data_IF_737514436194
#
_entry.id   IF_737514436194
#
_cell.length_a   1.000
_cell.length_b   1.000
_cell.length_c   1.000
_cell.angle_alpha   90.00
_cell.angle_beta   90.00
_cell.angle_gamma   90.00
#
_symmetry.space_group_name_H-M   'P 1'
#
loop_
_entity.id
_entity.type
_entity.pdbx_description
1 polymer ?
#
# COMPACT_ATOMS: atom_id res chain seq x y z
N UNK A 1 -17.95 -10.84 13.32
CA UNK A 1 -16.73 -10.29 12.57
C UNK A 1 -15.82 -11.52 11.80
N UNK A 2 -15.57 -12.06 10.88
CA UNK A 2 -14.68 -13.20 10.08
C UNK A 2 -13.53 -13.11 10.54
N UNK A 3 -12.96 -13.99 10.98
CA UNK A 3 -11.13 -14.72 10.50
C UNK A 3 -10.47 -13.72 9.61
N UNK A 4 -9.08 -12.95 9.85
CA UNK A 4 -8.74 -12.38 9.10
C UNK A 4 -7.79 -13.68 7.93
N UNK A 5 -8.56 -15.24 7.22
CA UNK A 5 -7.96 -15.93 6.75
C UNK A 5 -7.41 -15.88 5.23
N UNK A 6 -7.54 -14.90 4.80
CA UNK A 6 -7.02 -14.62 3.59
C UNK A 6 -5.83 -13.53 3.56
N UNK A 7 -5.52 -12.79 4.82
CA UNK A 7 -4.93 -11.84 4.67
C UNK A 7 -3.36 -12.54 4.65
N UNK A 8 -1.79 -11.69 4.27
CA UNK A 8 -0.33 -12.29 4.20
C UNK A 8 -0.35 -11.45 5.49
N UNK A 9 0.76 -12.32 5.91
CA UNK A 9 1.50 -12.33 6.90
C UNK A 9 2.96 -11.08 6.51
N UNK A 10 3.36 -10.81 7.43
CA UNK A 10 4.66 -9.61 7.13
C UNK A 10 5.72 -9.92 8.12
N UNK A 11 6.75 -10.01 7.55
CA UNK A 11 8.56 -10.35 8.33
C UNK A 11 8.94 -8.87 8.74
N UNK A 12 9.79 -8.75 10.05
CA UNK A 12 9.90 -8.08 10.22
C UNK A 12 11.30 -7.08 9.48
N UNK A 13 12.07 -8.06 8.28
CA UNK A 13 13.29 -8.12 6.99
C UNK A 13 12.14 -7.22 6.40
N UNK A 14 10.98 -7.77 5.66
CA UNK A 14 10.39 -6.60 4.79
C UNK A 14 9.86 -5.85 5.28
N UNK A 15 9.00 -5.89 6.33
CA UNK A 15 8.55 -4.11 6.51
C UNK A 15 9.57 -3.39 6.88
N UNK A 16 10.97 -3.68 7.12
CA UNK A 16 12.28 -2.90 7.29
C UNK A 16 12.28 -2.46 5.51
N UNK A 17 12.19 -3.10 5.03
CA UNK A 17 12.59 -2.53 3.12
C UNK A 17 11.21 -1.89 2.96
N UNK A 18 9.94 -2.29 3.59
CA UNK A 18 8.73 -1.77 3.25
C UNK A 18 9.09 -0.19 3.75
N UNK A 19 9.32 0.01 5.08
CA UNK A 19 9.18 1.29 5.39
C UNK A 19 10.50 2.28 4.63
N UNK A 20 11.60 1.84 4.42
CA UNK A 20 12.50 2.57 3.77
C UNK A 20 12.14 3.02 2.52
N UNK A 21 11.36 2.28 1.55
CA UNK A 21 10.85 3.08 0.60
C UNK A 21 9.55 3.52 0.55
N UNK A 22 8.64 3.08 1.67
CA UNK A 22 7.49 4.03 1.96
C UNK A 22 8.30 5.81 2.21
N UNK A 23 9.21 6.04 3.31
CA UNK A 23 10.05 6.83 3.79
C UNK A 23 10.40 7.51 2.17
N UNK A 24 11.16 6.98 1.84
CA UNK A 24 12.24 7.42 0.28
C UNK A 24 11.26 8.48 -0.18
N UNK A 25 9.60 7.31 -0.80
CA UNK A 25 8.71 7.90 -1.82
C UNK A 25 8.44 8.99 -1.16
N UNK A 26 7.86 9.36 0.07
CA UNK A 26 7.05 10.50 0.94
C UNK A 26 8.12 11.65 0.60
N UNK A 27 9.46 11.30 0.73
CA UNK A 27 10.01 12.51 0.47
C UNK A 27 10.77 12.82 -0.57
N UNK A 28 10.97 12.25 -1.12
CA UNK A 28 11.37 12.10 -3.14
C UNK A 28 10.60 12.92 -3.69
N UNK A 29 9.44 11.67 -3.91
CA UNK A 29 8.18 12.30 -5.09
C UNK A 29 6.99 13.44 -4.32
N UNK A 30 7.22 14.06 -3.22
CA UNK A 30 6.30 14.70 -2.63
C UNK A 30 6.12 16.06 -3.72
N UNK A 31 5.98 16.22 -4.44
CA UNK A 31 5.43 17.06 -5.66
C UNK A 31 4.75 16.25 -6.73
N UNK A 32 5.46 14.92 -7.14
CA UNK A 32 4.37 14.10 -7.55
C UNK A 32 3.36 13.46 -7.32
N UNK A 33 3.56 13.25 -5.64
CA UNK A 33 2.28 13.08 -4.72
C UNK A 33 1.12 13.75 -5.51
N UNK A 34 1.25 15.30 -4.80
CA UNK A 34 0.38 16.28 -5.55
C UNK A 34 -0.56 16.26 -6.46
N UNK A 35 0.46 15.61 -7.28
CA UNK A 35 -0.51 15.43 -8.91
C UNK A 35 -1.49 13.96 -8.76
N UNK A 36 -1.85 13.20 -7.95
CA UNK A 36 -2.47 12.31 -7.69
C UNK A 36 -3.85 13.05 -7.03
N UNK A 37 -5.21 12.44 -7.75
CA UNK A 37 -6.39 13.16 -7.25
C UNK A 37 -7.04 12.00 -6.06
N UNK A 38 -7.45 13.00 -5.01
CA UNK A 38 -8.19 11.79 -3.63
C UNK A 38 -8.79 10.64 -4.45
N UNK A 39 -9.40 10.66 -5.55
CA UNK A 39 -9.99 9.90 -6.12
C UNK A 39 -8.77 8.64 -6.42
N UNK A 40 -7.94 8.93 -6.83
CA UNK A 40 -7.08 7.84 -7.53
C UNK A 40 -6.16 7.36 -6.88
N UNK A 41 -6.08 8.42 -5.62
CA UNK A 41 -4.98 7.63 -4.63
C UNK A 41 -5.67 6.41 -3.71
N UNK A 42 -6.83 6.61 -3.85
CA UNK A 42 -7.88 5.47 -2.86
C UNK A 42 -8.34 4.36 -4.33
N UNK A 43 -8.26 4.37 -5.22
CA UNK A 43 -8.47 3.24 -6.31
C UNK A 43 -7.04 2.68 -6.01
N UNK A 44 -5.64 3.34 -6.29
CA UNK A 44 -4.53 2.93 -5.96
C UNK A 44 -4.41 1.62 -4.71
N UNK A 45 -4.98 2.55 -3.56
CA UNK A 45 -4.62 2.24 -2.07
C UNK A 45 -5.79 0.78 -1.64
N UNK A 46 -6.71 0.49 -2.72
CA UNK A 46 -8.02 -0.51 -2.57
C UNK A 46 -7.28 -2.21 -3.55
N UNK A 47 -6.50 -0.99 -4.46
CA UNK A 47 -5.91 -2.18 -5.37
C UNK A 47 -4.59 -3.00 -5.03
N UNK A 48 -4.25 -2.69 -4.03
CA UNK A 48 -2.70 -2.90 -3.27
C UNK A 48 -3.91 -3.42 -1.87
N UNK A 49 -4.94 -3.36 -0.92
CA UNK A 49 -5.18 -3.87 -0.17
C UNK A 49 -5.86 -5.16 -0.11
N UNK A 50 -6.89 -5.00 -1.14
CA UNK A 50 -7.21 -6.05 -1.41
C UNK A 50 -6.31 -7.17 -1.82
N UNK A 51 -5.05 -7.21 -2.61
CA UNK A 51 -4.28 -8.21 -2.85
C UNK A 51 -3.64 -8.91 -1.68
N UNK A 52 -3.26 -7.53 -0.75
CA UNK A 52 -2.55 -7.75 0.68
C UNK A 52 -3.68 -8.66 2.01
N UNK A 53 -4.56 -8.23 1.45
CA UNK A 53 -5.65 -8.76 2.53
C UNK A 53 -6.12 -7.84 3.32
N UNK A 54 -5.54 -6.36 3.36
CA UNK A 54 -5.57 -5.57 4.52
C UNK A 54 -6.90 -4.90 4.99
N UNK A 55 -7.65 -5.85 5.55
CA UNK A 55 -9.49 -5.27 5.92
C UNK A 55 -9.72 -4.34 6.77
N UNK A 56 -8.62 -3.48 7.67
CA UNK A 56 -9.45 -2.40 7.81
C UNK A 56 -8.57 -1.08 6.66
N UNK A 57 -8.07 -1.69 6.11
CA UNK A 57 -7.26 -0.27 4.83
C UNK A 57 -8.38 -0.16 3.97
N UNK A 58 -9.17 -1.42 3.37
CA UNK A 58 -9.81 -1.82 2.35
C UNK A 58 -11.46 -0.80 2.88
N UNK A 59 -11.47 -0.85 4.07
CA UNK A 59 -12.45 0.12 4.83
C UNK A 59 -12.30 1.06 4.80
N UNK A 60 -11.39 1.60 5.22
CA UNK A 60 -10.77 3.02 4.98
C UNK A 60 -11.00 4.09 4.08
N UNK A 61 -10.28 2.99 3.26
CA UNK A 61 -9.65 3.73 1.45
C UNK A 61 -11.23 3.32 0.51
N UNK A 62 -11.89 2.69 0.99
CA UNK A 62 -13.38 2.41 0.82
C UNK A 62 -14.58 3.69 0.89
N UNK A 63 -14.41 4.16 2.12
CA UNK A 63 -15.16 4.93 2.75
C UNK A 63 -14.31 6.53 2.05
N UNK A 64 -13.27 6.57 2.04
CA UNK A 64 -12.60 7.43 1.48
C UNK A 64 -12.88 7.96 -0.33
N UNK A 65 -12.82 6.41 -0.65
CA UNK A 65 -13.50 6.60 -2.27
C UNK A 65 -14.86 7.08 -2.81
N UNK A 66 -15.52 7.08 -1.69
CA UNK A 66 -17.09 7.21 -1.63
C UNK A 66 -17.05 9.08 -1.28
N UNK A 67 -16.06 9.19 -0.82
CA UNK A 67 -16.56 10.57 0.37
C UNK A 67 -15.90 11.36 -1.11
N UNK A 68 -14.62 11.25 -1.41
CA UNK A 68 -14.11 11.87 -2.70
C UNK A 68 -15.02 11.87 -4.33
N UNK A 69 -15.73 10.80 -4.52
CA UNK A 69 -17.09 11.04 -5.52
C UNK A 69 -16.95 10.00 -6.23
N UNK A 70 -16.32 8.73 -5.91
CA UNK A 70 -16.37 7.34 -6.28
C UNK A 70 -17.96 6.80 -6.14
N UNK A 71 -18.56 6.42 -7.31
CA UNK A 71 -19.64 5.81 -7.21
C UNK A 71 -19.47 4.40 -6.52
N UNK A 72 -20.84 4.10 -5.61
CA UNK A 72 -20.81 2.53 -6.03
C UNK A 72 -20.75 1.59 -7.20
N UNK A 73 -21.28 2.06 -8.14
CA UNK A 73 -20.96 1.27 -9.21
C UNK A 73 -19.32 0.92 -9.40
N UNK A 74 -18.81 2.05 -9.72
CA UNK A 74 -17.11 1.75 -10.01
C UNK A 74 -16.17 1.26 -8.79
N UNK A 75 -16.68 1.42 -7.57
CA UNK A 75 -16.22 0.27 -6.37
C UNK A 75 -16.54 -0.73 -6.40
N UNK A 76 -18.37 -1.02 -6.93
CA UNK A 76 -18.36 -2.61 -6.84
C UNK A 76 -17.38 -3.17 -8.20
N UNK A 77 -17.33 -2.60 -8.72
CA UNK A 77 -16.21 -3.23 -10.39
C UNK A 77 -14.90 -3.18 -9.83
N UNK A 78 -14.01 -2.30 -9.28
CA UNK A 78 -12.87 -2.66 -8.52
C UNK A 78 -12.87 -3.97 -7.83
N UNK A 79 -13.76 -4.26 -7.07
CA UNK A 79 -13.58 -5.04 -6.02
C UNK A 79 -14.06 -6.29 -6.39
N UNK A 80 -14.60 -6.50 -7.78
CA UNK A 80 -15.21 -7.61 -8.44
C UNK A 80 -13.79 -8.28 -9.70
N UNK A 81 -12.60 -7.29 -9.80
CA UNK A 81 -11.43 -7.63 -10.13
C UNK A 81 -11.93 -7.12 -11.65
N UNK A 82 -13.31 -6.69 -11.70
CA UNK A 82 -12.99 -6.41 -13.21
C UNK A 82 -12.76 -5.21 -13.73
N UNK A 83 -11.63 -5.37 -14.41
CA UNK A 83 -11.09 -3.54 -14.02
C UNK A 83 -11.71 -2.99 -15.73
N UNK A 84 -12.04 -3.73 -16.42
CA UNK A 84 -12.60 -3.31 -17.90
C UNK A 84 -14.05 -2.50 -17.97
N UNK A 85 -14.54 -2.23 -16.74
CA UNK A 85 -15.20 -0.88 -16.46
C UNK A 85 -14.73 -0.21 -15.91
N UNK A 86 -13.29 0.66 -15.44
CA UNK A 86 -12.87 1.17 -14.92
C UNK A 86 -12.32 2.53 -15.52
N UNK A 87 -12.54 3.92 -15.45
CA UNK A 87 -11.85 4.65 -16.45
C UNK A 87 -10.41 3.98 -16.97
N UNK A 88 -10.84 3.92 -18.02
CA UNK A 88 -9.33 3.25 -18.95
C UNK A 88 -7.93 4.16 -18.59
N UNK A 89 -7.93 5.27 -18.10
CA UNK A 89 -7.11 5.59 -17.59
C UNK A 89 -6.42 5.70 -16.58
N UNK A 90 -7.13 4.78 -15.64
CA UNK A 90 -6.08 4.63 -14.54
C UNK A 90 -6.03 3.28 -14.19
N UNK A 91 -6.75 1.97 -15.16
CA UNK A 91 -6.34 0.63 -15.37
C UNK A 91 -4.88 0.39 -15.06
N UNK A 92 -4.13 0.81 -15.72
CA UNK A 92 -2.82 0.47 -16.38
C UNK A 92 -1.94 0.65 -14.66
N UNK A 93 -2.40 1.58 -14.11
CA UNK A 93 -1.87 2.24 -12.45
C UNK A 93 -2.37 1.22 -12.00
N UNK A 94 -3.57 0.51 -11.78
CA UNK A 94 -4.21 -0.07 -11.02
C UNK A 94 -3.45 -1.59 -10.75
N UNK A 95 -3.43 -2.04 -12.29
CA UNK A 95 -2.62 -3.51 -12.55
C UNK A 95 -1.64 -3.20 -12.49
N UNK A 96 -0.64 -2.08 -12.26
CA UNK A 96 0.64 -2.13 -11.65
C UNK A 96 0.86 -1.97 -10.29
N UNK A 97 -0.21 -1.65 -9.51
CA UNK A 97 -0.64 -1.20 -7.99
C UNK A 97 -0.54 -2.72 -7.67
N UNK A 98 -1.30 -3.70 -8.13
CA UNK A 98 -2.17 -5.15 -7.63
C UNK A 98 -0.69 -6.11 -8.15
N UNK A 99 0.40 -5.82 -9.36
CA UNK A 99 1.48 -6.53 -9.28
C UNK A 99 2.27 -6.17 -7.82
N UNK A 100 2.76 -4.68 -7.95
CA UNK A 100 3.90 -4.26 -7.02
C UNK A 100 3.44 -4.89 -5.41
N UNK A 101 2.12 -5.18 -5.42
CA UNK A 101 1.74 -5.61 -3.88
C UNK A 101 1.90 -7.58 -3.63
N UNK A 102 1.66 -8.06 -5.36
CA UNK A 102 1.41 -9.50 -5.11
C UNK A 102 3.07 -9.59 -5.42
N UNK A 103 3.98 -9.64 -5.99
CA UNK A 103 5.26 -9.27 -5.71
C UNK A 103 5.94 -8.77 -4.81
N UNK A 104 5.26 -8.57 -3.40
CA UNK A 104 6.58 -8.13 -2.03
C UNK A 104 6.70 -7.15 -2.20
N UNK A 105 6.69 -6.13 -2.75
CA UNK A 105 7.06 -4.99 -2.77
C UNK A 105 8.10 -4.17 -3.61
N UNK A 106 8.34 -5.58 -4.87
CA UNK A 106 9.00 -5.48 -5.67
C UNK A 106 8.38 -5.29 -7.05
N UNK A 107 9.28 -4.82 -8.13
CA UNK A 107 8.08 -4.59 -9.61
C UNK A 107 9.10 -5.17 -10.73
N UNK A 108 8.00 -4.84 -11.58
CA UNK A 108 8.80 -5.54 -13.34
C UNK A 108 8.98 -3.63 -13.54
N UNK A 109 10.74 -3.57 -14.44
CA UNK A 109 10.90 -2.42 -14.75
C UNK A 109 9.79 -1.87 -16.16
N UNK A 110 9.83 -2.93 -16.74
CA UNK A 110 8.60 -3.05 -17.86
C UNK A 110 7.40 -2.62 -17.59
N UNK A 111 6.98 -2.99 -17.05
CA UNK A 111 5.88 -2.99 -15.92
C UNK A 111 5.58 -1.70 -15.62
N UNK A 112 6.93 -0.89 -15.17
CA UNK A 112 6.56 0.42 -14.52
C UNK A 112 6.93 1.22 -15.60
N UNK A 113 7.42 1.16 -16.79
CA UNK A 113 7.49 1.76 -18.11
C UNK A 113 6.43 2.17 -18.67
N UNK A 114 5.06 1.10 -18.31
CA UNK A 114 4.00 1.16 -19.06
C UNK A 114 3.43 2.27 -18.18
N UNK A 115 3.27 2.41 -17.10
CA UNK A 115 3.10 3.23 -16.28
C UNK A 115 3.85 4.44 -17.09
N UNK A 116 5.29 5.23 -17.10
CA UNK A 116 5.76 5.87 -17.63
C UNK A 116 5.07 6.75 -19.06
N UNK A 117 4.45 5.57 -19.46
CA UNK A 117 4.48 6.12 -20.93
C UNK A 117 3.42 6.39 -21.10
N UNK A 118 2.08 5.94 -20.14
CA UNK A 118 0.77 6.11 -19.79
C UNK A 118 0.61 7.86 -19.44
N UNK A 119 1.60 7.93 -17.92
CA UNK A 119 0.88 8.96 -17.03
C UNK A 119 1.91 10.46 -17.20
N UNK A 120 3.11 9.95 -18.27
CA UNK A 120 4.25 11.00 -17.57
C UNK A 120 5.09 10.60 -16.62
N UNK A 121 6.41 10.66 -16.73
CA UNK A 121 7.25 10.38 -15.70
C UNK A 121 6.71 10.66 -14.26
N UNK A 122 6.69 12.19 -13.71
CA UNK A 122 6.31 12.68 -12.58
C UNK A 122 4.87 11.91 -12.13
N UNK A 123 3.65 12.06 -12.86
CA UNK A 123 2.88 11.39 -12.33
C UNK A 123 2.71 10.04 -11.67
N UNK A 124 3.62 9.47 -12.89
CA UNK A 124 3.92 7.84 -12.90
C UNK A 124 4.94 7.53 -11.36
N UNK A 125 5.55 8.70 -11.00
CA UNK A 125 6.16 8.69 -10.16
C UNK A 125 5.54 8.44 -8.39
N UNK A 126 4.29 9.55 -8.54
CA UNK A 126 3.18 10.00 -7.81
C UNK A 126 2.72 8.61 -7.48
N UNK A 127 2.47 7.76 -8.38
CA UNK A 127 1.59 6.81 -8.39
C UNK A 127 2.45 5.35 -7.48
N UNK A 128 3.74 5.29 -7.77
CA UNK A 128 4.73 4.22 -7.34
C UNK A 128 4.88 5.20 -5.86
N UNK A 129 4.72 6.40 -5.31
CA UNK A 129 4.72 6.59 -4.23
C UNK A 129 3.41 6.53 -3.56
N UNK A 130 2.23 6.65 -4.17
CA UNK A 130 0.91 6.10 -3.07
C UNK A 130 1.46 4.21 -3.11
N UNK A 131 2.03 3.87 -4.08
CA UNK A 131 1.84 2.24 -3.82
C UNK A 131 2.72 1.85 -2.24
N UNK A 132 3.74 2.69 -2.44
CA UNK A 132 4.56 2.31 -1.31
C UNK A 132 4.37 2.49 0.09
N UNK A 133 3.39 3.70 0.04
CA UNK A 133 2.26 4.64 1.39
C UNK A 133 1.85 3.37 1.49
N UNK A 134 0.91 3.15 0.81
CA UNK A 134 -0.16 1.80 1.48
C UNK A 134 0.79 0.73 1.52
N UNK A 135 1.74 -0.46 0.85
CA UNK A 135 2.22 -1.01 1.35
C UNK A 135 2.45 -0.70 2.71
N UNK A 136 3.01 -0.31 3.42
CA UNK A 136 3.49 0.13 4.90
C UNK A 136 2.29 0.37 5.44
N UNK A 137 0.98 1.17 5.47
CA UNK A 137 -0.32 0.99 5.68
C UNK A 137 -0.95 -0.26 5.97
N UNK A 138 -0.60 -1.10 5.16
CA UNK A 138 -1.34 -2.45 4.99
C UNK A 138 -0.39 -3.63 6.03
N UNK A 139 0.91 -3.60 5.19
CA UNK A 139 1.99 -4.77 6.40
C UNK A 139 1.56 -4.11 8.10
N UNK A 140 1.68 -2.56 8.54
CA UNK A 140 1.46 -2.01 9.56
C UNK A 140 -0.29 -2.59 10.37
N UNK A 141 -1.47 -2.26 9.58
CA UNK A 141 -2.32 -2.74 9.67
C UNK A 141 -3.13 -4.01 9.85
N UNK A 142 -2.69 -4.76 9.27
CA UNK A 142 -2.62 -6.18 9.33
C UNK A 142 -1.95 -7.18 10.38
N UNK A 143 -0.52 -6.29 10.26
CA UNK A 143 0.13 -6.72 11.74
C UNK A 143 -0.14 -6.46 12.78
N UNK A 144 -1.02 -5.34 12.84
CA UNK A 144 -1.99 -5.11 14.38
C UNK A 144 -3.46 -5.56 14.59
N UNK A 145 -3.95 -6.15 13.10
CA UNK A 145 -5.01 -6.53 13.35
C UNK A 145 -5.05 -7.96 14.01
N UNK A 146 -3.68 -9.00 13.96
CA UNK A 146 -3.64 -10.15 14.45
C UNK A 146 -3.48 -10.17 15.30
N UNK A 147 -2.29 -8.98 15.82
CA UNK A 147 -2.48 -8.27 17.66
C UNK A 147 -3.41 -8.48 17.92
N UNK A 148 -4.79 -7.58 17.74
CA UNK A 148 -5.75 -7.59 18.23
C UNK A 148 -6.35 -9.21 18.47
N UNK A 149 -6.72 -9.67 17.50
CA UNK A 149 -7.43 -10.62 17.50
C UNK A 149 -6.78 -11.91 18.38
N UNK A 150 -5.72 -12.13 18.71
CA UNK A 150 -4.87 -12.77 19.62
C UNK A 150 -5.62 -12.74 21.51
N UNK A 151 -6.30 -11.24 21.39
CA UNK A 151 -6.92 -10.78 22.74
C UNK A 151 -8.53 -11.17 22.40
N UNK A 152 -9.01 -11.18 21.49
CA UNK A 152 -10.34 -11.85 21.26
C UNK A 152 -10.67 -13.34 21.11
N UNK A 153 -9.47 -14.08 21.16
CA UNK A 153 -9.21 -15.79 21.18
C UNK A 153 -9.50 -16.00 19.51
N UNK A 154 -9.30 -14.85 18.82
CA UNK A 154 -8.89 -15.57 17.25
C UNK A 154 -7.97 -15.26 16.70
N UNK A 155 -6.76 -16.02 17.36
CA UNK A 155 -5.39 -16.06 16.77
C UNK A 155 -5.07 -17.04 14.92
N UNK A 156 -4.32 -15.67 14.65
CA UNK A 156 -4.04 -16.42 13.41
C UNK A 156 -2.42 -17.16 13.28
N UNK A 157 -3.08 -18.66 12.98
CA UNK A 157 -1.80 -20.01 12.97
C UNK A 157 -0.56 -19.17 12.53
N UNK A 158 -0.68 -18.02 11.27
CA UNK A 158 0.40 -18.04 10.39
C UNK A 158 1.17 -16.70 10.85
N UNK A 159 0.83 -16.38 11.97
CA UNK A 159 1.33 -14.95 12.92
C UNK A 159 1.62 -15.19 14.32
N UNK A 160 3.10 -14.71 14.21
CA UNK A 160 3.70 -14.85 15.83
C UNK A 160 3.13 -13.43 16.34
N UNK A 161 3.35 -13.87 18.02
CA UNK A 161 3.28 -12.42 18.33
C UNK A 161 4.78 -11.80 18.90
N UNK A 162 5.32 -12.21 18.65
CA UNK A 162 7.11 -11.68 18.56
C UNK A 162 6.98 -10.80 17.26
N UNK A 163 7.14 -11.25 15.92
CA UNK A 163 6.72 -10.89 14.85
C UNK A 163 5.81 -9.72 14.96
N UNK A 164 4.47 -9.69 15.58
CA UNK A 164 3.47 -8.35 15.42
C UNK A 164 4.24 -7.31 16.86
N UNK A 165 4.65 -7.63 17.71
CA UNK A 165 5.31 -6.64 18.54
C UNK A 165 6.59 -5.88 17.81
N UNK A 166 7.51 -6.61 16.90
CA UNK A 166 8.23 -6.13 16.42
C UNK A 166 8.22 -5.14 15.44
N UNK A 167 7.10 -5.70 14.48
CA UNK A 167 6.46 -4.79 13.52
C UNK A 167 5.63 -3.64 13.83
N UNK A 168 5.12 -3.67 14.65
CA UNK A 168 4.32 -2.55 15.43
C UNK A 168 4.91 -1.36 16.08
N UNK A 169 6.18 -1.63 17.03
CA UNK A 169 7.00 -0.95 17.32
C UNK A 169 8.12 -0.45 16.59
N UNK A 170 8.87 -1.13 15.56
CA UNK A 170 9.83 -0.84 14.64
C UNK A 170 9.50 0.52 14.19
N UNK A 171 8.63 1.40 14.02
CA UNK A 171 8.19 2.85 12.96
C UNK A 171 8.83 3.56 13.64
N UNK A 172 8.86 3.39 15.62
CA UNK A 172 9.61 4.20 16.73
C UNK A 172 11.41 4.53 16.03
N UNK A 173 12.21 3.12 15.92
CA UNK A 173 13.07 3.07 15.62
C UNK A 173 13.81 3.58 13.79
N UNK A 174 13.18 2.50 13.71
CA UNK A 174 13.04 2.60 11.90
C UNK A 174 12.91 4.42 11.47
N UNK A 175 11.67 4.95 11.68
CA UNK A 175 11.60 6.16 10.86
C UNK A 175 12.75 7.18 10.87
N UNK A 176 13.15 7.31 12.55
CA UNK A 176 13.76 8.25 12.50
C UNK A 176 15.48 8.08 12.22
N UNK A 177 15.96 6.56 12.06
CA UNK A 177 17.14 5.95 11.33
C UNK A 177 16.97 6.72 10.10
N UNK A 178 15.99 6.04 9.10
CA UNK A 178 15.62 6.01 8.10
C UNK A 178 15.45 7.52 7.22
N UNK A 179 15.16 8.55 7.99
CA UNK A 179 15.17 10.19 8.22
C UNK A 179 16.43 10.69 8.30
N UNK A 180 17.38 10.33 9.35
CA UNK A 180 18.58 10.52 9.29
C UNK A 180 19.67 10.11 7.90
N UNK A 181 19.70 8.97 7.80
CA UNK A 181 20.03 8.49 6.31
C UNK A 181 20.21 8.92 5.46
N UNK A 182 18.73 9.63 4.87
CA UNK A 182 17.95 9.95 3.44
C UNK A 182 18.78 11.88 3.65
N UNK A 183 18.28 12.33 4.97
CA UNK A 183 19.46 13.60 4.99
C UNK A 183 21.09 13.91 4.49
N UNK A 184 21.41 12.57 5.48
CA UNK A 184 22.92 11.87 4.61
C UNK A 184 22.99 11.42 2.93
N UNK A 185 22.47 10.93 2.94
CA UNK A 185 22.58 10.69 1.14
C UNK A 185 22.59 11.49 0.53
N UNK A 186 21.96 12.95 0.89
CA UNK A 186 21.58 14.01 -0.11
C UNK A 186 23.23 14.66 0.15
N UNK A 187 23.84 14.41 0.89
CA UNK A 187 25.00 15.63 0.79
C UNK A 187 26.24 14.55 0.11
N UNK A 188 26.01 13.79 -0.99
CA UNK A 188 26.97 13.36 -2.26
C UNK A 188 26.05 13.34 -3.02
#
# INVERSE_FOLDING_TARGET
MKTDSNSRTFGIREFTFIIDKALYAALKYREELKLISKNFESHIMLAVSEVNGCRICTYVHTKHALETGTTKGELSQFLSGDLNAVDKNEAVALLFAQHYADVQGSYDIKAFEKVVEVYGSKKAYGVLAVIKLIMFGNAWGITEGFFTDRFKGRRNPESRLWNEILVMLSPIVLLPVALIRNIFKKKI
#
